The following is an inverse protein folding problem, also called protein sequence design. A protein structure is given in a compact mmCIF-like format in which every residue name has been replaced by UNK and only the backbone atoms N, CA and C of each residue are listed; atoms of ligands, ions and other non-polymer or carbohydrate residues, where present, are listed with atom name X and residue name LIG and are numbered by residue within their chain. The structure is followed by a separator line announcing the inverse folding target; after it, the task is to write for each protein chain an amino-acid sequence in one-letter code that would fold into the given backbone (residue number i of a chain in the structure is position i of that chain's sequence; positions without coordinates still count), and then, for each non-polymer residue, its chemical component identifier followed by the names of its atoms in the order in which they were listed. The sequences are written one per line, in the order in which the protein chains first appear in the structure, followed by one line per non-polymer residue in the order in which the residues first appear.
data_IF_638237387435
#
_entry.id   IF_638237387435
#
_cell.length_a   1.000
_cell.length_b   1.000
_cell.length_c   1.000
_cell.angle_alpha   90.00
_cell.angle_beta   90.00
_cell.angle_gamma   90.00
#
_symmetry.space_group_name_H-M   'P 1'
#
loop_
_entity.id
_entity.type
_entity.pdbx_description
1 polymer ?
#
# COMPACT_ATOMS: atom_id res chain seq x y z
N UNK A 1 6.87 -20.08 14.95
CA UNK A 1 5.74 -20.00 14.23
C UNK A 1 6.01 -20.74 12.66
N UNK A 2 5.55 -21.20 11.85
CA UNK A 2 5.78 -21.86 10.56
C UNK A 2 4.93 -21.69 9.91
N UNK A 3 4.95 -21.73 8.29
CA UNK A 3 4.08 -21.16 7.28
C UNK A 3 3.51 -22.68 6.89
N UNK A 4 2.25 -22.09 6.38
CA UNK A 4 1.31 -23.26 6.07
C UNK A 4 1.64 -24.37 4.84
N UNK A 5 2.93 -23.99 4.92
CA UNK A 5 3.42 -25.12 3.34
C UNK A 5 3.50 -26.57 4.09
N UNK A 6 2.97 -27.74 3.25
CA UNK A 6 3.30 -29.03 3.09
C UNK A 6 3.87 -29.77 3.88
N UNK A 7 5.44 -29.23 3.73
CA UNK A 7 6.52 -29.53 4.29
C UNK A 7 6.75 -29.53 6.08
N UNK A 8 5.88 -28.13 5.79
CA UNK A 8 6.16 -27.46 7.68
C UNK A 8 5.12 -28.44 8.78
N UNK A 9 4.15 -28.74 7.85
CA UNK A 9 3.46 -29.45 8.44
C UNK A 9 3.49 -30.94 8.20
N UNK A 10 4.10 -31.30 8.01
CA UNK A 10 5.06 -33.01 8.31
C UNK A 10 6.00 -32.91 9.66
N UNK A 11 6.54 -31.44 9.53
CA UNK A 11 7.36 -31.56 10.67
C UNK A 11 6.89 -30.78 12.35
N UNK A 12 5.68 -30.32 11.63
CA UNK A 12 5.12 -30.09 12.98
C UNK A 12 4.11 -31.43 13.31
N UNK A 13 3.73 -32.56 12.49
CA UNK A 13 3.32 -33.78 13.15
C UNK A 13 4.42 -34.09 13.78
N UNK A 14 5.36 -34.53 13.15
CA UNK A 14 6.98 -35.27 13.68
C UNK A 14 7.06 -34.67 15.08
N UNK A 15 7.44 -33.16 15.19
CA UNK A 15 7.63 -32.68 16.40
C UNK A 15 6.37 -33.47 17.52
N UNK A 16 4.98 -33.32 16.92
CA UNK A 16 3.96 -33.83 18.04
C UNK A 16 4.14 -35.06 18.68
N UNK A 17 4.72 -35.77 17.74
CA UNK A 17 4.99 -37.61 18.16
C UNK A 17 6.45 -37.54 19.03
N UNK A 18 7.26 -36.45 18.97
CA UNK A 18 8.30 -36.64 20.09
C UNK A 18 8.10 -36.07 21.25
N UNK A 19 7.70 -34.76 21.10
CA UNK A 19 6.77 -33.98 21.82
C UNK A 19 5.63 -33.42 22.30
N UNK A 20 4.98 -34.84 23.12
CA UNK A 20 3.03 -34.13 22.64
C UNK A 20 2.92 -32.85 23.55
N UNK A 21 3.61 -32.44 24.15
CA UNK A 21 3.12 -31.54 25.58
C UNK A 21 3.67 -29.91 24.52
N UNK A 22 4.00 -30.30 23.50
CA UNK A 22 4.42 -28.92 22.13
C UNK A 22 3.06 -28.20 21.74
N UNK A 23 2.21 -27.00 21.93
CA UNK A 23 1.06 -26.35 21.44
C UNK A 23 2.19 -25.91 20.24
N UNK A 24 1.45 -26.50 18.95
CA UNK A 24 2.40 -25.76 17.88
C UNK A 24 1.50 -25.13 16.81
N UNK A 25 1.17 -23.31 16.76
CA UNK A 25 0.32 -22.77 16.52
C UNK A 25 1.18 -22.57 14.95
N UNK A 26 0.00 -22.71 14.08
CA UNK A 26 -0.02 -22.10 12.61
C UNK A 26 0.57 -20.61 12.56
N UNK A 27 1.25 -20.64 11.67
CA UNK A 27 1.47 -19.42 11.01
C UNK A 27 0.56 -18.15 11.06
N UNK A 28 0.28 -17.44 12.41
CA UNK A 28 -0.44 -16.17 12.13
C UNK A 28 -0.30 -15.27 11.74
N UNK A 29 0.86 -14.68 11.20
CA UNK A 29 1.22 -13.98 10.24
C UNK A 29 0.22 -14.36 8.28
N UNK A 30 0.65 -15.67 8.06
CA UNK A 30 0.15 -15.99 6.87
C UNK A 30 -1.24 -16.24 7.08
N UNK A 31 -2.41 -16.55 8.02
CA UNK A 31 -3.59 -16.01 8.36
C UNK A 31 -3.77 -14.75 8.81
N UNK A 32 -3.21 -14.01 8.64
CA UNK A 32 -3.69 -12.86 8.35
C UNK A 32 -3.09 -11.69 7.58
N UNK A 33 -2.49 -12.41 6.82
CA UNK A 33 -2.39 -12.23 5.14
C UNK A 33 -3.37 -12.72 4.17
N UNK A 34 -3.76 -13.88 4.71
CA UNK A 34 -5.21 -14.47 3.71
C UNK A 34 -6.22 -13.37 4.14
N UNK A 35 -6.36 -13.25 5.74
CA UNK A 35 -7.72 -12.45 5.50
C UNK A 35 -7.50 -11.23 5.08
N UNK A 36 -6.69 -10.34 5.26
CA UNK A 36 -6.23 -9.16 4.66
C UNK A 36 -6.38 -9.48 2.89
N UNK A 37 -6.24 -10.03 2.35
CA UNK A 37 -6.17 -10.72 1.18
C UNK A 37 -7.40 -11.18 0.64
N UNK A 38 -8.73 -11.20 1.55
CA UNK A 38 -9.95 -11.48 1.23
C UNK A 38 -10.54 -10.21 1.08
N UNK A 39 -10.23 -9.61 2.24
CA UNK A 39 -11.08 -8.40 2.63
C UNK A 39 -10.60 -7.22 1.20
N UNK A 40 -9.67 -7.40 0.51
CA UNK A 40 -9.09 -6.89 -0.73
C UNK A 40 -10.25 -7.37 -1.61
N UNK A 41 -10.96 -7.71 -1.57
CA UNK A 41 -11.98 -8.64 -2.52
C UNK A 41 -12.70 -7.65 -2.27
N UNK A 42 -13.39 -6.89 -1.43
CA UNK A 42 -14.25 -6.53 -1.50
C UNK A 42 -14.20 -4.85 -2.27
N UNK A 43 -15.25 -5.14 -2.93
CA UNK A 43 -15.15 -4.09 -4.00
C UNK A 43 -14.86 -2.42 -3.81
N UNK A 44 -15.00 -1.98 -2.21
CA UNK A 44 -15.44 -0.65 -1.68
C UNK A 44 -13.24 -0.58 -1.26
N UNK A 45 -12.92 -1.52 -0.94
CA UNK A 45 -11.61 -1.97 -0.65
C UNK A 45 -10.69 -1.88 -1.53
N UNK A 46 -10.87 -2.53 -2.85
CA UNK A 46 -10.37 -2.50 -4.18
C UNK A 46 -10.00 -1.57 -4.69
N UNK A 47 -10.96 -0.47 -4.44
CA UNK A 47 -10.79 0.76 -5.16
C UNK A 47 -10.19 1.91 -4.61
N UNK A 48 -10.12 1.66 -3.18
CA UNK A 48 -9.02 2.48 -2.08
C UNK A 48 -7.56 1.93 -2.57
N UNK A 49 -7.18 0.66 -2.84
CA UNK A 49 -6.57 -0.03 -2.91
C UNK A 49 -5.57 0.05 -4.44
N UNK A 50 -6.52 0.20 -5.42
CA UNK A 50 -6.47 0.90 -6.47
C UNK A 50 -5.98 2.21 -6.78
N UNK A 51 -6.20 2.58 -5.89
CA UNK A 51 -6.20 4.65 -5.84
C UNK A 51 -4.83 4.54 -5.38
N UNK A 52 -4.27 4.22 -4.05
CA UNK A 52 -3.62 3.79 -3.23
C UNK A 52 -2.16 3.42 -4.77
N UNK A 53 -2.11 2.57 -5.04
CA UNK A 53 -1.22 1.97 -6.27
C UNK A 53 -1.11 2.86 -7.23
N UNK A 54 -1.92 3.64 -7.66
CA UNK A 54 -1.77 4.70 -8.59
C UNK A 54 -1.31 6.06 -8.02
N UNK A 55 -1.45 6.15 -7.04
CA UNK A 55 -0.84 7.43 -6.01
C UNK A 55 0.22 7.02 -6.11
N UNK A 56 1.23 5.96 -5.39
CA UNK A 56 2.05 5.16 -5.25
C UNK A 56 2.96 5.42 -7.20
N UNK A 57 2.25 5.20 -8.29
CA UNK A 57 2.90 5.18 -9.40
C UNK A 57 3.46 6.16 -9.61
N UNK A 58 2.25 7.43 -9.67
CA UNK A 58 2.48 8.66 -10.27
C UNK A 58 3.53 9.52 -9.14
N UNK A 59 3.76 9.34 -7.81
CA UNK A 59 4.68 10.37 -6.82
C UNK A 59 5.56 9.26 -6.27
N UNK A 60 5.46 7.93 -6.49
CA UNK A 60 6.62 7.43 -5.22
C UNK A 60 7.76 6.40 -6.13
N UNK A 61 7.18 5.58 -7.47
CA UNK A 61 7.57 5.06 -8.22
C UNK A 61 8.85 5.61 -9.07
N UNK A 62 9.02 6.57 -8.88
CA UNK A 62 10.23 7.38 -9.96
C UNK A 62 10.01 7.39 -11.39
N UNK A 63 8.99 6.76 -11.83
CA UNK A 63 8.33 6.52 -13.59
C UNK A 63 7.84 7.44 -14.05
N UNK A 64 7.60 8.69 -13.22
CA UNK A 64 6.90 10.08 -13.60
C UNK A 64 8.09 11.03 -12.94
N UNK A 65 9.06 11.26 -13.20
CA UNK A 65 10.21 11.93 -12.62
C UNK A 65 9.73 13.24 -12.10
N UNK A 66 9.08 14.33 -13.17
CA UNK A 66 8.50 15.19 -12.52
C UNK A 66 7.52 15.28 -11.66
N UNK A 67 6.42 14.24 -11.46
CA UNK A 67 5.27 14.72 -10.27
C UNK A 67 6.20 14.23 -9.33
N UNK A 68 7.21 13.44 -9.37
CA UNK A 68 7.96 12.68 -8.17
C UNK A 68 8.35 14.08 -7.21
N UNK A 69 9.11 14.91 -8.17
CA UNK A 69 9.95 15.73 -7.80
C UNK A 69 9.32 17.23 -7.12
N UNK A 70 7.63 17.35 -8.46
CA UNK A 70 6.54 18.46 -7.46
C UNK A 70 6.02 18.17 -6.16
N UNK A 71 5.85 16.30 -5.66
CA UNK A 71 5.50 15.63 -4.82
C UNK A 71 6.44 16.29 -3.52
N UNK A 72 7.92 15.54 -3.95
CA UNK A 72 9.20 15.96 -2.71
C UNK A 72 9.22 17.31 -1.88
N UNK A 73 8.59 18.45 -3.25
CA UNK A 73 9.52 19.72 -2.70
C UNK A 73 7.52 19.92 -2.22
N UNK A 74 6.30 19.73 -1.94
CA UNK A 74 5.35 19.78 -1.24
C UNK A 74 5.79 19.02 -0.05
N UNK A 75 6.13 17.63 -0.22
CA UNK A 75 6.59 17.21 1.07
C UNK A 75 7.19 17.67 1.79
N UNK A 76 8.48 18.37 1.63
CA UNK A 76 9.61 19.17 2.22
C UNK A 76 8.83 20.00 2.92
N UNK A 77 7.69 20.85 2.38
CA UNK A 77 7.10 22.10 2.03
C UNK A 77 6.10 22.10 3.75
N UNK A 78 5.63 20.86 3.67
CA UNK A 78 4.64 20.66 5.00
C UNK A 78 5.24 19.85 6.37
N UNK A 79 6.10 19.16 5.86
CA UNK A 79 6.72 18.27 7.16
C UNK A 79 8.47 18.47 7.43
N UNK A 80 9.32 19.46 7.24
CA UNK A 80 10.23 19.88 7.55
C UNK A 80 11.21 18.76 6.46
N UNK A 81 10.44 17.73 5.89
CA UNK A 81 11.77 16.77 5.89
C UNK A 81 11.16 16.01 4.13
N UNK A 82 12.14 14.88 3.72
CA UNK A 82 11.49 14.27 2.54
C UNK A 82 10.58 12.90 2.79
N UNK A 83 9.29 12.75 3.19
CA UNK A 83 8.88 11.79 3.25
C UNK A 83 8.61 10.98 1.63
N UNK A 84 9.09 9.85 1.71
CA UNK A 84 8.47 9.20 0.17
C UNK A 84 7.11 8.31 0.97
N UNK A 85 6.36 7.93 -0.55
CA UNK A 85 5.22 7.39 -0.78
C UNK A 85 5.81 5.41 -0.37
N UNK A 86 4.88 4.51 0.15
CA UNK A 86 5.07 3.51 0.07
C UNK A 86 4.45 2.89 -0.15
N UNK A 87 5.04 1.39 -1.60
CA UNK A 87 3.90 0.83 -2.21
C UNK A 87 3.24 -0.26 -1.72
N UNK A 88 4.12 -0.65 -0.79
CA UNK A 88 3.70 -2.18 0.23
C UNK A 88 3.65 -2.63 -0.97
N UNK A 89 4.43 -4.59 -0.32
CA UNK A 89 4.49 -5.81 -1.47
C UNK A 89 3.16 -6.42 -1.75
N UNK A 90 3.24 -6.53 -2.78
CA UNK A 90 1.85 -7.56 -3.07
C UNK A 90 1.78 -8.61 -2.43
N UNK A 91 2.73 -9.52 -2.23
CA UNK A 91 3.20 -10.34 -1.50
C UNK A 91 2.89 -10.57 0.18
N UNK A 92 2.43 -8.90 0.84
CA UNK A 92 1.90 -8.80 2.28
C UNK A 92 1.27 -7.87 2.68
N UNK A 93 -0.14 -8.37 2.24
CA UNK A 93 -1.30 -7.05 2.43
C UNK A 93 -1.03 -5.91 3.51
N UNK A 94 -0.57 -6.12 4.86
CA UNK A 94 0.20 -5.58 5.02
C UNK A 94 0.63 -4.46 5.05
N UNK A 95 1.31 -4.54 4.01
CA UNK A 95 2.15 -3.77 3.39
C UNK A 95 1.38 -2.36 2.42
N UNK A 96 0.53 -3.10 2.22
CA UNK A 96 -0.55 -2.11 1.69
C UNK A 96 -1.49 -0.96 1.93
N UNK A 97 -1.60 -1.68 3.56
CA UNK A 97 -2.42 -0.65 4.91
C UNK A 97 -1.33 -0.14 5.39
N UNK A 98 -0.05 -0.35 5.35
CA UNK A 98 0.79 0.66 6.01
C UNK A 98 0.41 1.92 4.61
N UNK A 99 0.93 1.49 3.47
CA UNK A 99 1.10 2.44 2.48
C UNK A 99 -0.13 3.51 2.37
N UNK A 100 -1.52 2.96 2.18
CA UNK A 100 -2.69 3.65 2.31
C UNK A 100 -2.73 4.96 3.81
N UNK A 101 -2.11 4.18 4.70
CA UNK A 101 -1.99 5.25 5.88
C UNK A 101 -1.05 5.82 5.85
N UNK A 102 0.01 5.85 5.17
CA UNK A 102 1.03 6.84 4.75
C UNK A 102 0.52 7.52 3.57
N UNK A 103 -0.45 7.58 3.23
CA UNK A 103 -0.90 7.82 2.02
C UNK A 103 -2.07 9.06 2.64
N UNK A 104 -2.64 8.50 3.83
CA UNK A 104 -3.12 9.76 4.90
C UNK A 104 -2.35 10.75 5.29
N UNK A 105 -1.44 10.13 5.96
CA UNK A 105 -0.83 11.05 6.55
C UNK A 105 0.46 12.33 5.44
N UNK A 106 0.12 11.94 4.22
CA UNK A 106 0.85 12.58 3.15
C UNK A 106 -0.42 13.57 2.72
N UNK A 107 -1.48 13.68 2.83
CA UNK A 107 -2.57 14.24 2.27
C UNK A 107 -2.16 15.37 2.14
N UNK A 108 -2.02 16.21 2.70
CA UNK A 108 -1.78 17.70 2.51
C UNK A 108 -1.06 18.07 1.59
N UNK A 109 0.08 17.71 1.32
CA UNK A 109 1.22 17.44 -0.08
C UNK A 109 0.45 16.77 -1.06
N UNK A 110 -0.12 15.94 -1.22
CA UNK A 110 -0.75 14.99 -2.30
C UNK A 110 -1.94 16.29 -3.08
N UNK A 111 -2.40 16.84 -2.24
CA UNK A 111 -3.54 17.88 -2.45
C UNK A 111 -3.29 18.89 -3.28
N UNK A 112 -1.91 19.87 -2.30
CA UNK A 112 -1.54 20.66 -2.84
C UNK A 112 -0.42 20.51 -4.39
N UNK A 113 0.20 19.36 -4.46
CA UNK A 113 0.31 18.74 -5.88
C UNK A 113 -0.25 18.83 -6.52
N UNK A 114 -1.46 17.95 -6.40
CA UNK A 114 -2.17 18.41 -7.36
C UNK A 114 -3.02 19.32 -7.92
N UNK A 115 -3.23 20.13 -7.14
CA UNK A 115 -3.36 21.36 -7.05
C UNK A 115 -2.30 22.64 -7.82
N UNK A 116 -1.16 22.19 -7.76
CA UNK A 116 0.04 23.12 -8.64
C UNK A 116 0.29 23.29 -10.03
N UNK A 117 0.28 24.53 -10.14
CA UNK A 117 0.72 24.65 -11.66
C UNK A 117 1.17 23.87 -12.59
N UNK A 118 2.50 23.39 -12.19
CA UNK A 118 3.44 22.77 -12.66
C UNK A 118 2.72 21.13 -12.73
N UNK A 119 1.75 20.69 -11.92
CA UNK A 119 1.20 19.88 -12.20
C UNK A 119 0.21 19.61 -12.93
N UNK A 120 -0.87 20.93 -13.22
CA UNK A 120 -1.77 21.18 -14.37
C UNK A 120 -1.45 20.81 -15.80
N UNK A 121 0.26 21.17 -15.78
CA UNK A 121 0.52 21.47 -17.17
C UNK A 121 0.98 19.96 -17.97
N UNK A 122 0.81 18.84 -17.01
CA UNK A 122 0.93 17.29 -17.05
C UNK A 122 0.15 16.79 -18.40
N UNK A 123 0.49 15.98 -19.14
CA UNK A 123 -0.13 15.47 -19.94
C UNK A 123 -0.27 14.17 -19.12
N UNK A 124 -1.73 13.77 -18.51
CA UNK A 124 -1.32 12.33 -17.74
C UNK A 124 -2.55 11.32 -18.77
N UNK A 125 -2.17 9.91 -18.76
CA UNK A 125 -3.49 9.28 -19.13
C UNK A 125 -4.43 9.13 -18.69
N UNK A 126 -5.68 8.54 -19.25
CA UNK A 126 -6.83 8.72 -19.15
C UNK A 126 -6.77 7.76 -17.75
N UNK A 127 -6.56 6.96 -17.75
CA UNK A 127 -6.19 6.00 -16.22
C UNK A 127 -5.88 6.70 -15.09
N UNK A 128 -4.93 7.67 -15.08
CA UNK A 128 -4.32 8.72 -14.16
C UNK A 128 -5.53 9.18 -14.03
N UNK A 129 -5.76 10.41 -14.90
CA UNK A 129 -6.51 11.92 -14.79
C UNK A 129 -8.22 11.32 -13.65
N UNK A 130 -8.43 9.98 -14.07
CA UNK A 130 -9.90 9.11 -13.23
C UNK A 130 -9.24 9.33 -11.97
N UNK A 131 -7.70 8.88 -11.61
CA UNK A 131 -7.76 8.68 -10.05
C UNK A 131 -7.79 9.88 -9.01
N UNK A 132 -6.45 11.15 -9.97
CA UNK A 132 -6.44 12.24 -9.72
C UNK A 132 -8.17 12.70 -9.59
N UNK A 133 -8.96 12.88 -10.12
CA UNK A 133 -9.79 13.17 -10.05
C UNK A 133 -11.27 12.74 -8.62
N UNK A 134 -10.67 11.46 -8.66
CA UNK A 134 -11.56 10.74 -7.52
C UNK A 134 -10.63 11.59 -6.37
N UNK A 135 -9.38 11.42 -6.50
CA UNK A 135 -8.75 12.15 -5.19
C UNK A 135 -8.95 13.75 -4.85
N UNK A 136 -9.01 14.12 -5.72
CA UNK A 136 -9.45 15.76 -5.80
C UNK A 136 -11.11 15.71 -5.34
N UNK A 137 -12.35 15.09 -5.91
CA UNK A 137 -13.30 14.63 -5.28
C UNK A 137 -13.67 14.52 -3.51
N UNK A 138 -12.72 14.48 -2.87
CA UNK A 138 -12.16 13.73 -1.32
C UNK A 138 -12.94 12.50 -1.55
N UNK A 139 -13.05 11.35 -2.31
CA UNK A 139 -13.90 10.26 -1.96
C UNK A 139 -12.47 8.91 -2.10
N UNK A 140 -11.25 9.36 -2.04
CA UNK A 140 -10.58 8.71 -1.24
C UNK A 140 -10.16 8.88 0.16
N UNK A 141 -10.59 9.92 0.80
CA UNK A 141 -10.22 9.99 2.12
C UNK A 141 -10.88 9.57 3.22
#
# INVERSE_FOLDING_TARGET
MFDGDSNVQLVVELLKVHYPNISVMRGVEHTVSLFFNDVTKIPVFNQIISAHKAIYNLFGSGIYHKSHYIFKSKSYEFHNRNIGLFSGNDTRMAGCFIGMHRDLSMRKALLSTFSSAEFSTMTLNSKLSKVVSYIQGNKAW
#
